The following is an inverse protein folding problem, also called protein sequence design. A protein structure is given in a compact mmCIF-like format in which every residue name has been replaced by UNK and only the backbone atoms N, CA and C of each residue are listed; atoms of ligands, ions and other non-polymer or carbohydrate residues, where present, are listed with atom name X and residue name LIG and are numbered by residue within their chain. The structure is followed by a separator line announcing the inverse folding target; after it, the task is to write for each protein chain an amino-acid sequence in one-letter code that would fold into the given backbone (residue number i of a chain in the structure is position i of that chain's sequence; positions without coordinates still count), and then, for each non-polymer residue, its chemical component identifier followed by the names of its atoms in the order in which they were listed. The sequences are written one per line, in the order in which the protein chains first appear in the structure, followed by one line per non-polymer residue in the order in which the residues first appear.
data_IF_086591864597
#
_entry.id   IF_086591864597
#
_cell.length_a   1.000
_cell.length_b   1.000
_cell.length_c   1.000
_cell.angle_alpha   90.00
_cell.angle_beta   90.00
_cell.angle_gamma   90.00
#
_symmetry.space_group_name_H-M   'P 1'
#
loop_
_entity.id
_entity.type
_entity.pdbx_description
1 polymer ?
#
# COMPACT_ATOMS: atom_id res chain seq x y z
N UNK A 1 -40.77 20.79 19.21
CA UNK A 1 -41.34 20.23 18.38
C UNK A 1 -41.51 21.12 16.87
N UNK A 2 -40.35 21.65 16.23
CA UNK A 2 -40.63 22.26 15.23
C UNK A 2 -39.41 20.88 14.24
N UNK A 3 -40.76 20.83 13.24
CA UNK A 3 -40.97 18.84 12.65
C UNK A 3 -39.25 18.45 11.63
N UNK A 4 -38.97 17.47 12.19
CA UNK A 4 -38.44 16.84 11.48
C UNK A 4 -38.61 17.04 9.42
N UNK A 5 -40.00 16.82 9.32
CA UNK A 5 -40.44 17.05 8.45
C UNK A 5 -39.73 18.61 7.27
N UNK A 6 -39.01 19.50 7.76
CA UNK A 6 -38.65 20.87 6.96
C UNK A 6 -37.08 20.65 6.84
N UNK A 7 -35.91 19.98 7.40
CA UNK A 7 -35.11 19.41 7.28
C UNK A 7 -35.43 18.48 5.79
N UNK A 8 -36.05 17.13 5.75
CA UNK A 8 -36.67 16.34 5.00
C UNK A 8 -36.95 17.52 3.72
N UNK A 9 -37.79 18.43 3.63
CA UNK A 9 -38.24 19.38 2.23
C UNK A 9 -37.04 19.77 1.78
N UNK A 10 -36.14 20.52 2.61
CA UNK A 10 -34.77 21.13 2.33
C UNK A 10 -33.90 20.09 1.65
N UNK A 11 -33.58 19.07 1.76
CA UNK A 11 -32.95 17.53 1.36
C UNK A 11 -33.76 17.22 0.34
N UNK A 12 -34.64 16.91 0.11
CA UNK A 12 -35.20 16.50 -1.08
C UNK A 12 -35.67 17.76 -2.20
N UNK A 13 -35.19 19.12 -1.84
CA UNK A 13 -35.62 20.11 -3.29
C UNK A 13 -33.84 20.00 -3.49
N UNK A 14 -32.82 19.82 -2.79
CA UNK A 14 -31.35 20.14 -3.07
C UNK A 14 -31.23 18.64 -4.19
N UNK A 15 -31.68 17.44 -3.61
CA UNK A 15 -31.55 16.37 -4.88
C UNK A 15 -32.31 16.42 -6.24
N UNK A 16 -33.26 17.44 -6.22
CA UNK A 16 -34.55 17.60 -7.59
C UNK A 16 -33.19 18.82 -8.15
N UNK A 17 -32.02 19.46 -7.68
CA UNK A 17 -31.41 20.31 -8.80
C UNK A 17 -30.85 19.71 -8.89
N UNK A 18 -30.38 18.97 -8.56
CA UNK A 18 -28.88 18.16 -9.04
C UNK A 18 -29.33 17.07 -10.02
N UNK A 19 -30.41 16.39 -9.91
CA UNK A 19 -31.09 15.64 -11.13
C UNK A 19 -31.53 16.64 -12.75
N UNK A 20 -31.65 17.94 -12.25
CA UNK A 20 -31.99 18.78 -13.24
C UNK A 20 -30.83 19.11 -13.80
N UNK A 21 -29.47 19.49 -13.17
CA UNK A 21 -28.20 19.52 -13.67
C UNK A 21 -27.24 18.39 -14.44
N UNK A 22 -27.99 17.56 -14.11
CA UNK A 22 -27.18 15.75 -14.93
C UNK A 22 -27.89 15.31 -16.26
N UNK A 23 -28.84 16.35 -16.65
CA UNK A 23 -29.51 16.21 -18.10
C UNK A 23 -28.72 16.95 -19.08
N UNK A 24 -27.43 17.83 -19.02
CA UNK A 24 -27.25 18.69 -19.75
C UNK A 24 -25.86 17.89 -20.52
N UNK A 25 -25.22 16.55 -19.42
CA UNK A 25 -23.74 16.04 -19.62
C UNK A 25 -24.20 14.79 -20.72
N UNK A 26 -24.76 14.87 -21.64
CA UNK A 26 -24.88 13.27 -21.88
C UNK A 26 -24.35 13.42 -23.61
N UNK A 27 -23.18 13.54 -23.78
CA UNK A 27 -22.89 13.32 -24.85
C UNK A 27 -20.76 12.84 -24.67
N UNK A 28 -20.38 12.01 -24.89
CA UNK A 28 -18.84 10.76 -25.28
C UNK A 28 -19.26 9.48 -25.00
N UNK A 29 -19.82 8.86 -25.44
CA UNK A 29 -19.22 7.97 -26.17
C UNK A 29 -18.31 6.74 -25.58
N UNK A 30 -19.12 5.72 -25.90
CA UNK A 30 -18.17 4.60 -25.52
C UNK A 30 -16.91 4.27 -26.50
N UNK A 31 -15.85 3.72 -26.17
CA UNK A 31 -15.00 2.92 -26.84
C UNK A 31 -13.93 2.35 -26.08
N UNK A 32 -13.97 0.99 -26.17
CA UNK A 32 -13.20 -0.10 -25.73
C UNK A 32 -12.25 -0.42 -26.98
N UNK A 33 -11.30 0.14 -26.40
CA UNK A 33 -9.58 -0.20 -27.09
C UNK A 33 -8.69 -0.89 -26.35
N UNK A 34 -8.79 -2.22 -26.14
CA UNK A 34 -7.32 -2.81 -25.63
C UNK A 34 -6.16 -2.10 -26.30
N UNK A 35 -5.58 -1.21 -25.23
CA UNK A 35 -4.17 -0.66 -26.07
C UNK A 35 -2.80 -0.74 -24.68
N UNK A 36 -2.03 -1.16 -24.97
CA UNK A 36 -0.19 -1.08 -24.64
C UNK A 36 -0.35 -1.36 -23.19
N UNK A 37 0.26 -2.65 -22.87
CA UNK A 37 1.12 -3.22 -21.75
C UNK A 37 2.36 -2.21 -22.06
N UNK A 38 2.56 -0.69 -21.70
CA UNK A 38 3.38 0.10 -21.90
C UNK A 38 3.22 1.08 -21.62
N UNK A 39 2.59 1.07 -20.18
CA UNK A 39 3.21 1.66 -18.70
C UNK A 39 4.49 1.76 -18.87
N UNK A 40 5.35 2.75 -19.62
CA UNK A 40 6.96 2.69 -18.68
C UNK A 40 6.74 3.08 -17.23
N UNK A 41 7.91 2.56 -16.79
CA UNK A 41 8.14 2.82 -15.55
C UNK A 41 8.64 4.02 -15.11
N UNK A 42 7.54 5.14 -14.81
CA UNK A 42 8.24 6.47 -14.75
C UNK A 42 8.01 6.53 -13.45
N UNK A 43 7.58 5.45 -12.69
CA UNK A 43 7.60 5.67 -11.38
C UNK A 43 8.68 4.71 -10.32
N UNK A 44 9.62 3.88 -11.42
CA UNK A 44 10.63 3.72 -10.87
C UNK A 44 12.10 5.16 -10.43
N UNK A 45 11.72 6.35 -10.45
CA UNK A 45 12.87 7.03 -9.78
C UNK A 45 12.24 7.29 -8.62
N UNK A 46 11.64 7.02 -7.53
CA UNK A 46 11.87 7.26 -6.10
C UNK A 46 12.44 6.37 -5.47
N UNK A 47 12.73 5.17 -5.96
CA UNK A 47 13.98 4.27 -5.14
C UNK A 47 15.06 4.09 -6.09
N UNK A 48 15.82 4.98 -6.97
CA UNK A 48 16.90 4.80 -7.38
C UNK A 48 17.89 5.87 -7.09
N UNK A 49 17.11 6.94 -6.30
CA UNK A 49 17.86 8.57 -6.20
C UNK A 49 17.42 8.75 -4.85
N UNK A 50 18.29 8.34 -4.03
CA UNK A 50 18.71 9.65 -2.77
C UNK A 50 19.33 8.64 -2.01
N UNK A 51 20.74 9.25 -1.64
CA UNK A 51 22.28 8.52 -0.86
C UNK A 51 23.16 7.93 -1.88
N UNK A 52 23.71 8.96 -2.77
CA UNK A 52 25.11 8.38 -3.04
C UNK A 52 25.74 8.55 -1.96
N UNK A 53 26.71 6.94 -1.77
CA UNK A 53 27.80 7.34 -1.12
C UNK A 53 28.96 6.85 -2.73
N UNK A 54 28.93 8.25 -3.17
CA UNK A 54 29.73 8.90 -4.21
C UNK A 54 31.27 8.54 -3.74
N UNK A 55 31.89 7.27 -3.28
CA UNK A 55 33.30 6.70 -2.39
C UNK A 55 34.39 6.67 -3.22
N UNK A 56 34.71 7.41 -4.77
CA UNK A 56 36.07 7.24 -4.94
C UNK A 56 36.34 6.16 -5.58
N UNK A 57 36.82 6.80 -7.20
CA UNK A 57 38.36 6.70 -7.93
C UNK A 57 37.30 5.49 -8.80
N UNK A 58 37.38 6.08 -10.44
CA UNK A 58 37.75 5.49 -11.60
C UNK A 58 39.19 4.33 -11.69
N UNK A 59 39.44 3.58 -11.07
CA UNK A 59 40.69 2.24 -11.26
C UNK A 59 39.65 0.60 -11.76
N UNK A 60 40.31 0.60 -12.88
CA UNK A 60 39.36 -0.46 -13.83
C UNK A 60 40.20 -1.77 -13.00
N UNK A 61 40.06 -2.17 -11.94
CA UNK A 61 39.95 -3.31 -11.03
C UNK A 61 38.55 -4.12 -10.69
N UNK A 62 38.28 -5.10 -11.25
CA UNK A 62 36.74 -5.66 -10.90
C UNK A 62 36.58 -6.10 -9.81
N UNK A 63 35.91 -5.48 -9.12
CA UNK A 63 35.46 -5.61 -7.44
C UNK A 63 34.75 -6.35 -7.36
N UNK A 64 34.42 -6.36 -6.08
CA UNK A 64 32.96 -7.62 -6.00
C UNK A 64 31.81 -6.87 -6.33
N UNK A 65 31.91 -5.39 -5.85
CA UNK A 65 30.58 -4.93 -6.23
C UNK A 65 30.35 -4.73 -7.69
N UNK A 66 31.14 -4.89 -8.55
CA UNK A 66 30.84 -4.90 -10.24
C UNK A 66 29.89 -6.00 -10.90
N UNK A 67 30.69 -7.58 -9.93
CA UNK A 67 30.44 -8.84 -10.36
C UNK A 67 28.69 -8.92 -9.79
N UNK A 68 28.66 -8.41 -8.51
CA UNK A 68 27.25 -8.30 -7.85
C UNK A 68 26.29 -7.31 -8.63
N UNK A 69 27.06 -6.20 -9.22
CA UNK A 69 25.96 -5.39 -10.01
C UNK A 69 25.75 -6.01 -11.66
N UNK A 70 26.58 -6.44 -12.32
CA UNK A 70 26.45 -7.55 -13.11
C UNK A 70 25.63 -8.65 -13.49
N UNK A 71 25.24 -9.33 -12.01
CA UNK A 71 24.82 -10.02 -11.85
C UNK A 71 23.41 -10.26 -11.31
N UNK A 72 22.81 -8.92 -10.73
CA UNK A 72 22.13 -8.29 -10.56
C UNK A 72 21.32 -7.36 -11.75
N UNK A 73 21.87 -7.22 -13.04
CA UNK A 73 21.34 -6.61 -14.59
C UNK A 73 20.79 -7.44 -14.92
N UNK A 74 21.78 -9.19 -15.32
CA UNK A 74 21.10 -10.67 -15.26
C UNK A 74 19.94 -10.83 -14.61
N UNK A 75 19.56 -10.78 -13.59
CA UNK A 75 18.60 -11.14 -12.62
C UNK A 75 17.45 -10.17 -13.52
N UNK A 76 17.46 -9.01 -13.44
CA UNK A 76 16.49 -8.00 -13.51
C UNK A 76 15.92 -8.34 -14.96
N UNK A 77 16.51 -8.51 -15.97
CA UNK A 77 16.43 -9.10 -17.24
C UNK A 77 14.90 -10.33 -17.24
N UNK A 78 15.06 -11.13 -16.62
CA UNK A 78 14.57 -12.19 -16.41
C UNK A 78 12.96 -12.15 -15.56
N UNK A 79 12.89 -11.10 -14.55
CA UNK A 79 11.80 -10.82 -14.44
C UNK A 79 10.36 -11.26 -14.81
N UNK A 80 10.60 -10.73 -16.03
CA UNK A 80 9.11 -10.57 -17.13
C UNK A 80 8.99 -11.76 -17.84
N UNK A 81 10.18 -12.73 -17.93
CA UNK A 81 10.26 -13.98 -18.49
C UNK A 81 10.22 -15.11 -18.12
N UNK A 82 10.96 -15.37 -16.67
CA UNK A 82 11.07 -16.55 -15.98
C UNK A 82 10.89 -16.71 -14.95
N UNK A 83 9.87 -16.29 -13.88
CA UNK A 83 9.76 -16.35 -12.25
C UNK A 83 10.93 -17.11 -11.39
N UNK A 84 11.57 -18.13 -12.05
CA UNK A 84 12.03 -19.22 -11.06
C UNK A 84 13.37 -18.91 -11.81
N UNK A 85 13.78 -18.65 -12.88
CA UNK A 85 15.10 -18.30 -13.12
C UNK A 85 15.53 -16.50 -12.24
N UNK A 86 14.74 -16.15 -12.26
CA UNK A 86 14.72 -14.35 -11.70
C UNK A 86 15.19 -14.80 -10.34
N UNK A 87 14.30 -15.11 -9.59
CA UNK A 87 14.67 -15.28 -8.26
C UNK A 87 15.62 -16.40 -8.12
N UNK A 88 16.21 -17.06 -8.65
CA UNK A 88 17.27 -18.10 -8.32
C UNK A 88 18.45 -16.91 -8.91
N UNK A 89 18.68 -16.33 -9.79
CA UNK A 89 19.65 -15.34 -10.07
C UNK A 89 19.76 -13.87 -8.40
N UNK A 90 18.14 -13.69 -8.32
CA UNK A 90 18.46 -12.95 -7.18
C UNK A 90 18.81 -12.96 -5.76
N UNK A 91 18.64 -14.56 -5.76
CA UNK A 91 19.33 -14.90 -4.64
C UNK A 91 20.77 -15.51 -4.89
N UNK A 92 21.40 -16.10 -5.94
CA UNK A 92 22.80 -15.84 -6.07
C UNK A 92 23.42 -14.16 -5.39
N UNK A 93 22.84 -13.40 -6.12
CA UNK A 93 23.24 -11.49 -5.84
C UNK A 93 23.14 -11.67 -4.06
N UNK A 94 22.06 -12.15 -3.25
CA UNK A 94 22.19 -12.30 -2.04
C UNK A 94 23.47 -12.67 -1.25
N UNK A 95 23.80 -13.62 -1.96
CA UNK A 95 24.47 -14.49 -1.50
C UNK A 95 26.29 -13.98 -1.52
N UNK A 96 26.23 -13.28 -2.63
CA UNK A 96 27.37 -13.05 -3.14
C UNK A 96 27.61 -11.69 -2.62
N UNK A 97 26.59 -11.01 -2.15
CA UNK A 97 26.83 -9.35 -1.44
C UNK A 97 27.12 -9.47 0.39
N UNK A 98 28.63 -9.92 0.51
CA UNK A 98 29.27 -9.62 1.64
C UNK A 98 28.19 -9.09 2.76
N UNK A 99 28.08 -7.51 2.75
CA UNK A 99 27.49 -7.05 3.49
C UNK A 99 26.04 -6.93 3.51
N UNK A 100 25.73 -7.67 3.59
CA UNK A 100 23.66 -8.34 3.08
C UNK A 100 23.55 -6.37 3.11
N UNK A 101 24.04 -5.15 2.43
CA UNK A 101 23.59 -4.20 2.71
C UNK A 101 22.60 -3.38 1.12
N UNK A 102 22.96 -3.15 -0.12
CA UNK A 102 22.54 -2.71 -0.82
C UNK A 102 22.12 -3.39 -1.66
N UNK A 103 22.77 -4.21 -2.34
CA UNK A 103 22.61 -5.43 -3.68
C UNK A 103 21.61 -6.44 -2.34
N UNK A 104 21.43 -6.76 -1.54
CA UNK A 104 20.79 -7.86 -0.81
C UNK A 104 19.15 -7.31 -1.11
N UNK A 105 18.77 -5.68 -0.22
CA UNK A 105 17.43 -5.56 -0.64
C UNK A 105 17.14 -5.41 -1.68
N UNK A 106 17.82 -4.26 -2.69
CA UNK A 106 17.74 -4.32 -4.06
C UNK A 106 17.21 -5.88 -4.75
N UNK A 107 17.60 -6.90 -4.49
CA UNK A 107 17.29 -7.88 -5.00
C UNK A 107 16.40 -8.64 -4.22
N UNK A 108 15.92 -8.60 -3.00
CA UNK A 108 14.11 -8.51 -2.63
C UNK A 108 13.48 -7.79 -2.77
N UNK A 109 13.58 -6.70 -2.80
CA UNK A 109 12.62 -5.78 -3.76
C UNK A 109 12.12 -6.68 -5.13
N UNK A 110 13.50 -7.06 -6.18
CA UNK A 110 13.50 -7.92 -7.74
C UNK A 110 12.88 -9.12 -7.42
N UNK A 111 13.07 -9.59 -6.03
CA UNK A 111 12.14 -10.60 -5.85
C UNK A 111 10.55 -10.52 -5.80
N UNK A 112 10.39 -9.49 -5.19
CA UNK A 112 9.01 -8.87 -4.61
C UNK A 112 8.41 -8.35 -6.34
N UNK A 113 8.93 -7.64 -6.49
CA UNK A 113 8.25 -7.04 -8.09
C UNK A 113 8.46 -8.49 -8.73
N UNK A 114 9.04 -9.86 -9.06
CA UNK A 114 8.49 -10.35 -9.74
C UNK A 114 7.50 -11.35 -9.33
N UNK A 115 8.00 -12.08 -8.35
CA UNK A 115 6.71 -12.60 -7.27
C UNK A 115 5.10 -12.06 -7.75
N UNK A 116 5.01 -10.43 -7.64
CA UNK A 116 3.84 -9.96 -7.83
C UNK A 116 3.15 -9.76 -9.23
N UNK A 117 4.34 -9.75 -9.97
CA UNK A 117 4.07 -9.69 -11.50
C UNK A 117 3.60 -11.08 -12.13
N UNK A 118 4.17 -11.81 -11.86
CA UNK A 118 3.92 -13.56 -11.57
C UNK A 118 2.58 -14.25 -10.63
N UNK A 119 2.20 -13.41 -9.96
CA UNK A 119 0.71 -13.58 -8.98
C UNK A 119 1.27 -14.97 -8.09
N UNK A 120 2.75 -14.26 -7.38
CA UNK A 120 2.95 -15.72 -6.43
C UNK A 120 2.87 -15.23 -5.51
N UNK A 121 1.82 -15.10 -4.52
CA UNK A 121 1.47 -14.92 -3.14
C UNK A 121 2.38 -15.04 -1.80
N UNK A 122 2.84 -16.59 -2.16
CA UNK A 122 3.20 -17.24 -0.98
C UNK A 122 5.03 -16.54 -1.08
N UNK A 123 5.52 -16.63 -2.15
CA UNK A 123 6.72 -16.21 -2.33
C UNK A 123 6.70 -14.12 -2.22
N UNK A 124 5.70 -13.45 -2.66
CA UNK A 124 5.62 -12.29 -2.82
C UNK A 124 6.04 -12.13 -0.69
N UNK A 125 4.83 -12.47 -0.15
CA UNK A 125 4.49 -12.35 1.07
C UNK A 125 5.86 -12.45 2.15
N UNK A 126 6.16 -13.76 1.96
CA UNK A 126 7.81 -13.69 2.20
C UNK A 126 9.00 -12.91 2.16
N UNK A 127 9.31 -12.39 0.84
CA UNK A 127 10.20 -11.29 0.50
C UNK A 127 9.82 -9.73 0.98
N UNK A 128 8.46 -10.21 1.17
CA UNK A 128 7.66 -8.66 1.56
C UNK A 128 8.36 -8.90 3.24
N UNK A 129 7.79 -9.61 3.85
CA UNK A 129 8.58 -9.70 5.27
C UNK A 129 9.89 -9.72 5.26
N UNK A 130 10.64 -9.88 4.55
CA UNK A 130 12.21 -9.96 4.86
C UNK A 130 12.69 -8.37 4.14
N UNK A 131 11.88 -7.55 3.43
CA UNK A 131 11.79 -6.13 3.28
C UNK A 131 11.81 -5.08 4.52
N UNK A 132 10.58 -5.50 5.09
CA UNK A 132 9.86 -4.76 6.51
C UNK A 132 11.18 -4.92 7.67
N UNK A 133 11.81 -6.29 7.60
CA UNK A 133 12.44 -6.45 8.69
C UNK A 133 13.76 -6.27 8.63
N UNK A 134 13.61 -5.50 7.28
CA UNK A 134 15.43 -4.94 6.87
C UNK A 134 16.03 -3.50 7.35
N UNK A 135 16.69 -3.38 8.24
CA UNK A 135 16.86 -1.84 8.98
C UNK A 135 17.68 -1.05 7.96
N UNK A 136 17.24 -0.04 7.71
CA UNK A 136 18.04 1.12 7.40
C UNK A 136 18.20 1.98 8.41
N UNK A 137 19.38 2.31 8.79
CA UNK A 137 19.90 3.39 9.59
C UNK A 137 19.56 4.56 8.91
N UNK A 138 19.90 4.87 7.23
CA UNK A 138 19.67 5.84 6.89
C UNK A 138 18.48 6.60 6.45
N UNK A 139 17.42 5.87 6.11
CA UNK A 139 16.22 6.07 6.25
C UNK A 139 15.18 6.73 6.96
N UNK A 140 14.96 7.81 6.41
CA UNK A 140 13.67 8.90 6.94
C UNK A 140 12.20 8.10 7.09
N UNK A 141 11.88 8.61 8.38
CA UNK A 141 10.31 7.63 8.73
C UNK A 141 9.16 7.76 7.44
N UNK A 142 9.44 8.85 6.46
CA UNK A 142 9.14 9.25 5.71
C UNK A 142 9.11 8.54 4.51
N UNK A 143 9.88 8.34 3.83
CA UNK A 143 10.43 7.02 3.05
C UNK A 143 10.03 5.80 3.28
N UNK A 144 10.07 5.66 4.70
CA UNK A 144 9.52 4.00 4.88
C UNK A 144 8.04 3.86 4.83
N UNK A 145 7.19 4.98 5.10
CA UNK A 145 5.99 5.25 5.12
C UNK A 145 5.74 5.61 3.62
N UNK A 146 6.13 6.33 2.50
CA UNK A 146 5.74 6.43 0.98
C UNK A 146 6.17 4.70 0.90
N UNK A 147 7.31 4.07 1.01
CA UNK A 147 7.73 2.85 0.58
C UNK A 147 6.51 1.90 1.01
N UNK A 148 5.94 1.72 2.23
CA UNK A 148 5.30 0.86 2.62
C UNK A 148 3.82 1.35 1.69
N UNK A 149 3.15 2.19 1.79
CA UNK A 149 2.01 2.21 1.09
C UNK A 149 2.19 2.15 -0.41
N UNK A 150 3.29 2.29 -0.97
CA UNK A 150 3.53 1.86 -2.67
C UNK A 150 3.91 0.46 -2.86
N UNK A 151 4.48 -0.34 -1.74
CA UNK A 151 4.00 -1.96 -1.88
C UNK A 151 3.01 -2.54 -1.82
N UNK A 152 2.05 -1.79 -0.40
CA UNK A 152 0.57 -1.99 0.03
C UNK A 152 -0.05 -1.81 -1.21
N UNK A 153 -0.22 -0.96 -2.01
CA UNK A 153 -0.57 -0.70 -3.24
C UNK A 153 -0.48 -1.70 -4.56
N UNK A 154 0.69 -2.19 -4.65
CA UNK A 154 0.70 -3.01 -5.30
C UNK A 154 -0.04 -4.17 -5.26
N UNK A 155 0.16 -4.67 -4.02
CA UNK A 155 -0.42 -6.17 -3.40
C UNK A 155 -2.12 -5.52 -3.93
N UNK A 156 -2.63 -4.96 -4.46
CA UNK A 156 -4.29 -4.77 -4.60
C UNK A 156 -4.40 -6.03 -6.18
N UNK A 157 -3.59 -6.65 -6.45
CA UNK A 157 -3.23 -6.95 -7.89
C UNK A 157 -3.88 -8.90 -7.29
N UNK A 158 -3.28 -8.95 -6.04
CA UNK A 158 -3.82 -10.10 -5.28
C UNK A 158 -5.77 -10.25 -5.00
N UNK A 159 -6.41 -11.46 -4.80
CA UNK A 159 -7.53 -11.36 -4.12
C UNK A 159 -7.22 -11.20 -2.80
N UNK A 160 -8.65 -10.53 -2.13
CA UNK A 160 -8.80 -9.58 -1.14
C UNK A 160 -8.32 -11.16 0.61
N UNK A 161 -8.02 -12.18 0.54
CA UNK A 161 -7.59 -13.00 1.38
C UNK A 161 -6.09 -12.40 1.80
N UNK A 162 -5.27 -13.02 0.07
CA UNK A 162 -3.77 -12.34 0.22
C UNK A 162 -3.48 -10.89 0.69
N UNK A 163 -4.40 -9.79 0.12
CA UNK A 163 -4.11 -8.33 0.95
C UNK A 163 -4.20 -8.28 1.93
N UNK A 164 -5.30 -9.31 2.65
CA UNK A 164 -5.38 -9.27 4.29
C UNK A 164 -3.94 -9.36 5.19
N UNK A 165 -3.42 -10.91 4.55
CA UNK A 165 -2.30 -11.07 4.50
C UNK A 165 -0.92 -10.26 4.68
N UNK A 166 -1.45 -9.12 3.42
CA UNK A 166 -0.13 -8.81 3.53
C UNK A 166 -0.65 -7.25 4.87
N UNK A 167 -1.60 -6.95 4.49
CA UNK A 167 -2.04 -6.10 5.85
C UNK A 167 -1.97 -6.38 7.48
N UNK A 168 -1.97 -7.66 7.72
CA UNK A 168 -1.28 -8.05 8.77
C UNK A 168 -0.05 -7.86 9.17
N UNK A 169 0.91 -8.66 7.94
CA UNK A 169 2.25 -8.58 7.65
C UNK A 169 2.26 -6.72 8.38
N UNK A 170 2.69 -5.91 7.25
CA UNK A 170 2.20 -4.69 8.05
C UNK A 170 2.31 -4.08 9.43
N UNK A 171 0.81 -4.34 9.53
CA UNK A 171 0.68 -3.83 10.84
C UNK A 171 1.54 -4.45 11.65
N UNK A 172 1.76 -5.84 12.10
CA UNK A 172 2.97 -6.14 13.00
C UNK A 172 4.16 -5.78 12.81
N UNK A 173 4.66 -5.10 11.61
CA UNK A 173 5.78 -4.85 11.32
C UNK A 173 5.63 -3.31 11.79
N UNK A 174 5.00 -2.71 11.92
CA UNK A 174 4.42 -1.07 12.12
C UNK A 174 4.09 -0.69 13.99
N UNK A 175 3.67 -2.11 14.08
CA UNK A 175 3.35 -2.03 15.68
C UNK A 175 4.39 -2.44 16.85
N UNK A 176 5.56 -2.26 16.09
CA UNK A 176 7.34 -2.29 16.77
C UNK A 176 7.26 -0.69 17.20
N UNK A 177 6.70 -0.05 16.65
CA UNK A 177 7.04 1.34 16.71
C UNK A 177 5.91 2.43 16.19
N UNK A 178 4.77 2.04 17.33
CA UNK A 178 3.50 3.10 16.79
C UNK A 178 3.62 3.98 17.08
N UNK A 179 4.52 4.81 17.81
CA UNK A 179 4.78 6.66 17.97
C UNK A 179 5.46 7.38 16.98
N UNK A 180 5.66 6.53 15.56
CA UNK A 180 6.51 6.89 14.68
C UNK A 180 5.60 6.91 13.52
N UNK A 181 4.90 5.32 13.39
CA UNK A 181 4.28 5.15 12.37
C UNK A 181 2.77 5.05 12.54
N UNK A 182 2.02 6.43 13.41
CA UNK A 182 0.98 6.26 14.37
C UNK A 182 -0.22 6.54 12.64
N UNK A 183 0.18 7.13 12.47
CA UNK A 183 -1.03 7.64 10.82
C UNK A 183 -0.54 6.39 10.12
N UNK A 184 0.22 5.70 9.31
CA UNK A 184 0.46 4.77 8.90
C UNK A 184 -0.21 3.35 9.41
N UNK A 185 -0.25 3.07 10.57
CA UNK A 185 -1.33 1.96 11.27
C UNK A 185 -2.66 2.57 11.17
N UNK A 186 -3.27 3.68 11.08
CA UNK A 186 -4.50 4.02 11.06
C UNK A 186 -5.01 3.50 9.90
N UNK A 187 -3.82 4.30 8.73
CA UNK A 187 -4.55 4.08 6.93
C UNK A 187 -4.48 2.38 6.78
N UNK A 188 -3.75 1.82 7.19
CA UNK A 188 -3.50 0.12 7.28
C UNK A 188 -4.99 0.07 8.11
N UNK A 189 -5.39 0.02 8.97
CA UNK A 189 -6.78 -0.44 9.94
C UNK A 189 -7.70 -0.04 8.81
N UNK A 190 -7.34 1.32 8.37
CA UNK A 190 -8.93 2.10 7.10
C UNK A 190 -9.03 0.87 5.74
N UNK A 191 -7.90 0.44 5.23
CA UNK A 191 -7.96 -0.55 4.38
C UNK A 191 -8.34 -1.72 4.93
N UNK A 192 -8.33 -2.20 5.86
CA UNK A 192 -9.01 -3.71 6.81
C UNK A 192 -10.32 -3.62 6.69
N UNK A 193 -10.68 -2.26 7.35
CA UNK A 193 -12.10 -2.07 7.52
C UNK A 193 -12.69 -2.26 6.10
N UNK A 194 -12.11 -1.75 4.99
CA UNK A 194 -13.00 -1.68 4.07
C UNK A 194 -12.34 -3.05 3.02
N UNK A 195 -11.61 -3.66 3.84
CA UNK A 195 -12.20 -5.19 2.78
C UNK A 195 -12.24 -6.04 3.24
N UNK A 196 -12.84 -6.04 4.91
CA UNK A 196 -14.18 -6.54 5.43
C UNK A 196 -15.32 -5.95 5.25
N UNK A 197 -16.05 -5.03 4.80
CA UNK A 197 -16.71 -4.07 4.47
C UNK A 197 -16.90 -4.96 3.00
N UNK A 198 -16.53 -5.35 1.70
CA UNK A 198 -16.46 -5.76 0.63
C UNK A 198 -16.76 -7.33 0.90
N UNK A 199 -16.12 -8.29 1.91
CA UNK A 199 -16.44 -9.41 2.15
C UNK A 199 -18.32 -9.21 3.00
N UNK A 200 -18.55 -8.51 3.26
CA UNK A 200 -19.96 -8.02 4.64
C UNK A 200 -20.06 -8.77 5.34
N UNK A 201 -18.49 -8.63 6.10
CA UNK A 201 -18.20 -9.40 7.32
C UNK A 201 -18.51 -7.87 8.58
N UNK A 202 -19.97 -7.24 8.76
CA UNK A 202 -20.38 -6.06 9.54
C UNK A 202 -20.13 -6.25 10.79
N UNK A 203 -19.90 -7.24 11.97
CA UNK A 203 -19.54 -7.41 12.57
C UNK A 203 -17.97 -7.62 13.22
N UNK A 204 -17.09 -7.79 12.24
CA UNK A 204 -15.88 -7.98 12.34
C UNK A 204 -15.17 -6.32 12.36
N UNK A 205 -15.88 -5.37 11.14
CA UNK A 205 -16.05 -4.03 10.69
C UNK A 205 -16.25 -3.45 12.23
N UNK A 206 -17.34 -3.91 12.81
CA UNK A 206 -17.76 -3.07 14.10
C UNK A 206 -16.57 -3.19 15.17
N UNK A 207 -15.39 -4.12 15.60
CA UNK A 207 -14.43 -4.93 15.68
C UNK A 207 -13.58 -3.53 15.94
N UNK A 208 -13.10 -3.56 14.33
CA UNK A 208 -12.03 -2.72 13.98
C UNK A 208 -12.65 -1.32 14.77
N UNK A 209 -13.71 -0.49 13.77
CA UNK A 209 -14.23 0.45 14.21
C UNK A 209 -14.10 1.00 15.79
N UNK A 210 -14.27 0.32 16.62
CA UNK A 210 -13.91 -0.05 18.29
C UNK A 210 -12.72 0.30 18.65
N UNK A 211 -11.61 -0.37 18.00
CA UNK A 211 -10.64 -0.38 18.10
C UNK A 211 -9.43 1.30 16.92
N UNK A 212 -10.53 1.77 16.38
CA UNK A 212 -9.81 2.85 15.93
C UNK A 212 -10.30 3.80 16.76
N UNK A 213 -11.70 3.54 17.64
CA UNK A 213 -11.97 4.55 18.44
C UNK A 213 -11.33 4.70 19.66
N UNK A 214 -10.76 3.38 20.30
CA UNK A 214 -9.93 4.05 21.23
C UNK A 214 -8.71 4.32 20.88
N UNK A 215 -7.99 4.12 19.73
CA UNK A 215 -6.60 4.54 19.78
C UNK A 215 -6.95 6.22 19.37
N UNK A 216 -8.26 6.58 18.91
CA UNK A 216 -8.75 7.95 18.70
C UNK A 216 -8.70 9.28 19.62
N UNK A 217 -8.92 8.15 21.18
CA UNK A 217 -9.47 8.69 22.42
C UNK A 217 -8.02 8.72 23.34
N UNK A 218 -7.08 8.10 22.99
CA UNK A 218 -5.83 7.82 23.69
C UNK A 218 -4.97 9.00 23.26
N UNK A 219 -4.35 9.70 24.36
CA UNK A 219 -3.27 10.64 24.55
C UNK A 219 -3.27 12.21 24.67
N UNK A 220 -2.64 12.98 25.06
CA UNK A 220 -3.11 14.66 25.53
C UNK A 220 -3.22 15.41 24.00
N UNK A 221 -4.33 16.11 23.89
CA UNK A 221 -4.74 16.75 23.05
C UNK A 221 -5.11 15.57 21.63
N UNK A 222 -5.72 14.44 21.91
CA UNK A 222 -5.84 13.41 20.89
C UNK A 222 -6.89 14.42 20.01
N UNK A 223 -7.84 14.82 20.71
CA UNK A 223 -9.22 15.25 20.32
C UNK A 223 -8.90 16.71 18.60
N UNK A 224 -7.92 17.25 18.98
CA UNK A 224 -7.04 18.15 17.55
C UNK A 224 -6.09 17.71 17.16
N UNK A 225 -5.29 16.35 17.44
CA UNK A 225 -4.14 15.89 16.71
C UNK A 225 -4.96 14.98 15.69
N UNK A 226 -6.12 13.88 16.35
CA UNK A 226 -6.27 12.93 15.70
C UNK A 226 -8.30 13.60 15.15
N UNK A 227 -8.22 14.63 14.86
CA UNK A 227 -9.69 15.10 14.63
C UNK A 227 -10.20 14.33 13.01
N UNK A 228 -9.00 14.50 12.46
CA UNK A 228 -9.29 13.79 10.40
C UNK A 228 -9.44 12.40 10.65
N UNK A 229 -8.68 11.66 11.98
CA UNK A 229 -9.05 10.33 11.45
C UNK A 229 -10.29 9.94 12.02
N UNK A 230 -10.93 10.70 13.52
CA UNK A 230 -11.93 10.48 14.06
C UNK A 230 -13.35 10.51 13.48
N UNK A 231 -13.48 11.75 12.43
CA UNK A 231 -14.59 11.92 11.04
C UNK A 231 -14.46 10.77 10.21
N UNK A 232 -12.77 10.28 10.08
CA UNK A 232 -13.09 8.87 8.85
C UNK A 232 -13.45 7.37 9.85
N UNK A 233 -13.52 7.73 11.02
CA UNK A 233 -13.76 6.74 11.99
C UNK A 233 -15.66 6.55 11.87
N UNK A 234 -16.03 7.98 12.33
CA UNK A 234 -17.55 8.14 12.06
C UNK A 234 -18.32 7.75 10.32
N UNK A 235 -17.52 8.09 9.48
CA UNK A 235 -17.90 8.05 8.57
C UNK A 235 -17.69 6.70 8.24
N UNK A 236 -16.68 5.65 8.49
CA UNK A 236 -17.37 4.12 8.59
C UNK A 236 -18.79 3.20 9.19
N UNK A 237 -18.41 4.19 10.71
CA UNK A 237 -19.54 3.98 11.49
C UNK A 237 -21.07 4.05 10.65
N UNK A 238 -21.26 5.14 10.19
CA UNK A 238 -22.28 5.45 9.47
C UNK A 238 -22.27 4.35 8.60
N UNK A 239 -21.45 4.18 7.49
CA UNK A 239 -21.56 3.44 6.23
C UNK A 239 -22.05 2.19 6.91
N UNK A 240 -21.54 1.47 8.31
CA UNK A 240 -22.19 0.60 8.66
C UNK A 240 -23.58 0.25 9.04
N UNK A 241 -23.63 1.49 9.66
CA UNK A 241 -25.78 1.23 10.13
C UNK A 241 -26.01 1.47 8.57
N UNK A 242 -25.81 2.21 8.02
CA UNK A 242 -26.29 2.06 6.90
C UNK A 242 -27.07 0.47 5.85
N UNK A 243 -25.73 -0.13 5.80
CA UNK A 243 -25.81 -1.44 5.84
C UNK A 243 -26.61 -2.53 6.13
N UNK A 244 -26.37 -2.34 7.35
CA UNK A 244 -27.05 -2.80 8.64
C UNK A 244 -28.61 -3.02 8.59
N UNK A 245 -29.14 -1.77 8.35
CA UNK A 245 -30.40 -1.37 9.19
C UNK A 245 -31.47 -0.80 7.76
N UNK A 246 -30.22 -0.59 6.18
CA UNK A 246 -31.55 -0.41 4.81
C UNK A 246 -30.77 -1.37 4.28
N UNK A 247 -30.92 -2.77 4.37
CA UNK A 247 -30.62 -3.73 3.29
C UNK A 247 -31.42 -3.52 1.98
N UNK A 248 -30.88 -3.05 0.97
CA UNK A 248 -31.10 -2.67 -0.78
C UNK A 248 -31.48 -4.36 -1.36
#
# INVERSE_FOLDING_TARGET
KVTVSVLYWCFRRCLREERKGRKSTSHLSSKSHTQSDAMADEDEYYFEDDYGCDGGDDDGEETWETAVENDYADAKSLVDTNLKNAVQRFKEVVAADEDHGRWTFKSYKGIYRAATKHRDADLMLEYYQKMLDFQWPQRTRHDIEKAINKHVDRCNVFPHDVQRKVYEVTLAAISKDLRNFDKLWFAMKLRVANLLFAEKQYDAVAEEIERMHQWCSEGEQAEQRKATQRLNVYALELQLFTERYDPV
#
